data_IF_922781151618
#
_entry.id   IF_922781151618
#
_cell.length_a   1.000
_cell.length_b   1.000
_cell.length_c   1.000
_cell.angle_alpha   90.00
_cell.angle_beta   90.00
_cell.angle_gamma   90.00
#
_symmetry.space_group_name_H-M   'P 1'
#
loop_
_entity.id
_entity.type
_entity.pdbx_description
1 polymer ?
#
# COMPACT_ATOMS: atom_id res chain seq x y z
N UNK A 1 -4.01 5.42 -5.62
CA UNK A 1 -4.28 4.24 -6.31
C UNK A 1 -3.60 4.30 -7.71
N UNK A 2 -3.36 3.44 -8.21
CA UNK A 2 -3.24 3.05 -9.52
C UNK A 2 -3.73 2.33 -10.51
N UNK A 3 -3.94 2.58 -11.76
CA UNK A 3 -4.21 0.91 -12.71
C UNK A 3 -3.02 0.79 -13.16
N UNK A 4 -2.64 -0.13 -12.61
CA UNK A 4 -0.98 -0.78 -12.68
C UNK A 4 -1.03 -1.52 -14.27
N UNK A 5 -0.09 -0.91 -15.32
CA UNK A 5 -0.27 -1.67 -16.59
C UNK A 5 1.22 -2.26 -17.02
N UNK A 6 2.32 -1.96 -16.01
CA UNK A 6 3.51 -3.44 -16.40
C UNK A 6 4.19 -3.20 -15.09
N UNK A 7 4.98 -4.04 -14.85
CA UNK A 7 5.90 -4.04 -14.15
C UNK A 7 7.06 -3.07 -13.42
N UNK A 8 6.93 -2.76 -12.10
CA UNK A 8 7.57 -1.90 -11.81
C UNK A 8 7.25 -0.31 -11.57
N UNK A 9 6.01 0.12 -12.11
CA UNK A 9 4.92 1.00 -12.63
C UNK A 9 4.75 1.56 -11.05
N UNK A 10 4.69 0.88 -10.17
CA UNK A 10 4.75 1.24 -8.43
C UNK A 10 5.58 2.01 -8.42
N UNK A 11 7.05 1.42 -8.30
CA UNK A 11 7.96 1.93 -8.02
C UNK A 11 8.36 3.30 -8.51
N UNK A 12 8.33 3.43 -10.21
CA UNK A 12 8.17 4.34 -11.03
C UNK A 12 7.55 5.61 -10.30
N UNK A 13 6.63 5.83 -9.68
CA UNK A 13 5.13 6.33 -9.18
C UNK A 13 6.14 6.92 -7.89
N UNK A 14 6.61 6.16 -7.02
CA UNK A 14 7.56 6.22 -5.68
C UNK A 14 8.45 7.47 -5.69
N UNK A 15 9.56 7.16 -7.19
CA UNK A 15 10.40 7.94 -7.70
C UNK A 15 9.79 8.82 -7.81
N UNK A 16 9.20 9.19 -9.33
CA UNK A 16 8.54 10.21 -9.12
C UNK A 16 7.98 11.28 -8.18
N UNK A 17 7.27 10.79 -7.38
CA UNK A 17 6.63 11.80 -5.82
C UNK A 17 7.53 12.15 -5.08
N UNK A 18 8.80 11.43 -4.96
CA UNK A 18 9.77 12.15 -3.95
C UNK A 18 10.95 12.69 -4.62
N UNK A 19 10.74 12.92 -6.19
CA UNK A 19 11.53 13.78 -7.48
C UNK A 19 10.59 15.15 -7.31
N UNK A 20 9.46 15.62 -6.64
CA UNK A 20 8.76 16.12 -7.17
C UNK A 20 8.30 17.67 -5.73
N UNK A 21 9.33 18.63 -5.75
CA UNK A 21 8.85 19.69 -5.06
C UNK A 21 8.72 19.16 -3.70
N UNK A 22 7.48 19.57 -3.39
CA UNK A 22 7.19 19.41 -1.61
C UNK A 22 6.55 17.59 -1.24
N UNK A 23 6.66 17.15 -2.20
CA UNK A 23 5.85 15.76 -2.24
C UNK A 23 7.16 14.89 -2.05
N UNK A 24 8.42 15.82 -2.47
CA UNK A 24 9.84 14.68 -1.70
C UNK A 24 10.30 14.88 -0.45
N UNK A 25 9.24 15.36 0.22
CA UNK A 25 9.43 15.44 1.83
C UNK A 25 8.48 14.41 2.52
N UNK A 26 7.40 13.53 1.37
CA UNK A 26 6.80 12.60 2.04
C UNK A 26 7.52 11.60 2.61
N UNK A 27 7.42 11.12 3.65
CA UNK A 27 8.18 9.85 4.08
C UNK A 27 7.62 8.06 3.83
N UNK A 28 6.47 8.29 3.62
CA UNK A 28 5.88 6.80 3.46
C UNK A 28 5.14 6.65 2.24
N UNK A 29 5.00 6.13 1.12
CA UNK A 29 4.54 6.03 0.01
C UNK A 29 3.85 4.58 -0.27
N UNK A 30 2.81 4.38 0.08
CA UNK A 30 1.97 3.12 -0.23
C UNK A 30 1.31 3.26 -1.39
N UNK A 31 1.72 1.99 -2.82
CA UNK A 31 1.09 2.29 -4.15
C UNK A 31 0.61 1.14 -3.95
N UNK A 32 -0.91 1.26 -4.10
CA UNK A 32 -2.27 0.19 -3.88
C UNK A 32 -3.12 0.33 -5.49
N UNK A 33 -3.63 -0.73 -6.18
CA UNK A 33 -4.45 -1.18 -7.25
C UNK A 33 -5.72 0.11 -7.21
N UNK A 34 -6.37 -0.06 -8.29
CA UNK A 34 -7.38 0.88 -8.63
C UNK A 34 -8.65 0.56 -7.84
N UNK A 35 -8.23 -0.55 -7.65
CA UNK A 35 -9.90 -1.41 -6.78
C UNK A 35 -9.44 -1.61 -5.67
N UNK A 36 -8.58 -1.10 -4.81
CA UNK A 36 -8.30 -0.56 -3.36
C UNK A 36 -9.31 0.90 -3.05
N UNK A 37 -9.96 1.09 -1.94
CA UNK A 37 -10.59 2.18 -1.50
C UNK A 37 -9.37 3.05 -0.62
N UNK A 38 -8.31 4.28 -1.05
CA UNK A 38 -7.28 4.52 -1.02
C UNK A 38 -7.93 5.15 0.75
N UNK A 39 -9.30 5.94 0.81
CA UNK A 39 -9.80 6.17 2.01
C UNK A 39 -10.29 4.68 3.12
N UNK A 40 -10.32 3.97 2.64
CA UNK A 40 -10.44 3.27 3.98
C UNK A 40 -9.18 2.28 4.16
N UNK A 41 -8.45 2.86 5.59
CA UNK A 41 -7.52 2.12 5.74
C UNK A 41 -7.77 0.81 6.02
N UNK A 42 -9.08 -0.10 6.21
CA UNK A 42 -8.69 -1.57 5.96
C UNK A 42 -8.71 -1.88 5.00
N UNK A 43 -9.14 -1.23 3.86
CA UNK A 43 -8.73 -2.20 2.13
C UNK A 43 -7.18 -1.65 1.98
N UNK A 44 -6.77 -0.48 2.36
CA UNK A 44 -5.23 -0.22 2.72
C UNK A 44 -4.36 -1.03 3.17
N UNK A 45 -4.37 -1.81 4.55
CA UNK A 45 -4.00 -2.91 5.08
C UNK A 45 -3.96 -4.32 4.88
N UNK A 46 -5.33 -4.70 3.98
CA UNK A 46 -5.21 -5.73 3.58
C UNK A 46 -4.56 -5.95 2.41
N UNK A 47 -4.47 -4.69 1.15
CA UNK A 47 -3.76 -5.29 0.14
C UNK A 47 -2.72 -5.13 0.65
N UNK A 48 -1.88 -4.44 1.48
CA UNK A 48 -0.67 -4.80 2.05
C UNK A 48 -0.33 -5.67 2.65
N UNK A 49 -1.11 -6.22 3.61
CA UNK A 49 -0.84 -7.74 3.75
C UNK A 49 -0.92 -9.11 3.28
N UNK A 50 -1.62 -8.66 1.91
CA UNK A 50 -2.03 -9.77 0.99
C UNK A 50 -1.73 -9.74 -0.21
N UNK A 51 -0.74 -8.37 -0.38
CA UNK A 51 0.31 -8.06 -1.79
C UNK A 51 1.32 -8.01 -2.17
N UNK A 52 1.76 -7.69 -0.48
CA UNK A 52 3.21 -7.21 -0.23
C UNK A 52 3.97 -8.21 0.49
N UNK A 53 4.81 -8.56 -0.55
CA UNK A 53 6.49 -9.27 0.34
C UNK A 53 7.57 -8.27 0.53
N UNK A 54 7.55 -8.45 2.09
CA UNK A 54 8.45 -7.47 2.10
C UNK A 54 9.50 -7.37 1.65
N UNK A 55 10.76 -8.65 1.07
CA UNK A 55 11.88 -7.91 0.72
C UNK A 55 11.78 -7.43 -1.09
N UNK A 56 10.91 -7.65 -1.49
CA UNK A 56 10.27 -7.74 -3.37
C UNK A 56 10.23 -6.17 -3.21
N UNK A 57 8.84 -5.93 -2.37
CA UNK A 57 7.85 -4.74 -2.63
C UNK A 57 8.26 -3.93 -1.52
N UNK A 58 9.38 -3.90 -0.78
CA UNK A 58 9.89 -2.12 -0.23
C UNK A 58 10.82 -1.83 -0.49
N UNK A 59 11.19 -0.53 -0.50
CA UNK A 59 11.87 0.10 -1.50
C UNK A 59 12.20 1.10 -0.05
N UNK A 60 13.39 1.56 0.54
CA UNK A 60 14.12 1.96 1.60
C UNK A 60 15.09 2.86 0.52
N UNK A 61 14.82 4.02 1.10
CA UNK A 61 16.20 5.31 0.95
C UNK A 61 16.59 6.10 1.48
N UNK A 62 17.14 5.79 1.56
CA UNK A 62 18.47 7.09 2.79
C UNK A 62 19.15 7.74 2.88
N UNK A 63 19.11 8.73 3.37
CA UNK A 63 20.11 10.11 3.65
C UNK A 63 18.90 10.84 2.25
N UNK A 64 18.48 10.82 2.39
CA UNK A 64 16.86 11.70 1.62
C UNK A 64 16.56 13.22 2.82
N UNK A 65 16.26 14.21 2.15
CA UNK A 65 15.75 15.22 1.98
C UNK A 65 13.91 14.56 2.99
N UNK A 66 13.98 15.35 4.57
CA UNK A 66 13.16 14.76 5.42
C UNK A 66 12.48 16.27 5.80
N UNK A 67 10.64 16.26 6.25
CA UNK A 67 10.58 17.24 6.88
C UNK A 67 10.98 17.86 8.28
N UNK A 68 11.12 18.92 8.04
CA UNK A 68 11.73 19.61 9.79
C UNK A 68 11.54 19.24 10.68
N UNK A 69 9.89 18.86 10.74
CA UNK A 69 8.92 18.38 11.80
C UNK A 69 8.99 16.88 12.10
N UNK A 70 9.74 16.29 11.28
CA UNK A 70 10.09 14.98 10.96
C UNK A 70 10.60 14.61 12.26
N UNK A 71 10.09 13.76 14.09
CA UNK A 71 10.52 13.64 14.97
C UNK A 71 11.53 12.46 15.04
N UNK A 72 10.99 11.42 13.80
CA UNK A 72 11.85 10.03 13.75
C UNK A 72 13.20 10.64 13.10
N UNK A 73 13.41 11.47 12.23
CA UNK A 73 14.60 11.80 11.63
C UNK A 73 15.89 11.98 12.59
N UNK A 74 16.66 11.06 12.06
CA UNK A 74 18.28 11.03 12.72
C UNK A 74 18.60 12.79 12.96
N UNK A 75 18.57 13.63 12.01
CA UNK A 75 18.71 14.58 11.64
C UNK A 75 17.70 15.76 11.69
N UNK A 76 17.76 16.45 11.29
CA UNK A 76 16.80 17.78 11.18
C UNK A 76 17.28 18.00 9.15
N UNK A 77 15.93 17.59 8.93
CA UNK A 77 15.80 17.95 7.17
C UNK A 77 16.52 16.48 6.42
N UNK A 78 17.26 15.22 7.12
CA UNK A 78 18.04 14.25 6.89
C UNK A 78 17.24 13.16 7.72
N UNK A 79 16.73 11.96 6.31
CA UNK A 79 15.97 10.74 7.28
C UNK A 79 16.20 10.06 5.57
N UNK A 80 15.05 8.94 5.95
CA UNK A 80 15.18 7.57 4.92
C UNK A 80 13.50 7.82 4.52
N UNK A 81 13.39 7.00 3.63
CA UNK A 81 11.81 6.90 2.65
C UNK A 81 11.69 5.24 2.83
N UNK A 82 9.94 5.23 3.05
CA UNK A 82 9.88 4.05 2.85
C UNK A 82 8.91 3.78 1.78
N UNK A 83 8.73 3.09 0.86
CA UNK A 83 8.10 2.83 -0.56
C UNK A 83 7.44 1.19 -0.04
N UNK A 84 6.38 1.30 -0.52
CA UNK A 84 5.58 -0.21 -0.51
C UNK A 84 4.68 -0.61 -1.59
N UNK A 85 4.88 -1.56 -2.19
CA UNK A 85 4.15 -1.89 -3.47
C UNK A 85 3.05 -3.03 -3.20
N UNK A 86 1.72 -2.82 -2.81
CA UNK A 86 1.04 -3.43 -2.51
C UNK A 86 0.31 -3.31 -3.70
N UNK A 87 0.56 -3.66 -5.14
CA UNK A 87 0.16 -3.80 -5.82
C UNK A 87 -0.18 -5.35 -6.66
N UNK A 88 -1.21 -5.95 -7.24
CA UNK A 88 -1.48 -7.36 -7.42
C UNK A 88 0.10 -7.06 -8.49
N UNK A 89 0.36 -8.51 -7.91
CA UNK A 89 2.04 -9.06 -8.76
C UNK A 89 1.29 -9.92 -9.85
N UNK A 90 2.19 -10.00 -11.24
CA UNK A 90 2.28 -10.69 -12.08
C UNK A 90 3.50 -11.51 -12.04
N UNK A 91 3.38 -12.56 -12.83
CA UNK A 91 4.30 -13.63 -13.78
C UNK A 91 5.63 -12.89 -14.00
N UNK A 92 5.44 -11.54 -14.60
CA UNK A 92 6.40 -10.89 -15.02
C UNK A 92 7.40 -10.51 -13.43
N UNK A 93 6.77 -10.07 -12.43
CA UNK A 93 7.26 -10.03 -11.52
C UNK A 93 7.97 -11.47 -9.98
N UNK A 94 7.81 -12.26 -11.14
CA UNK A 94 8.25 -13.45 -9.82
C UNK A 94 7.11 -13.58 -9.09
N UNK A 95 6.10 -13.32 -9.43
CA UNK A 95 4.92 -14.30 -8.64
C UNK A 95 4.04 -15.40 -9.27
N UNK A 96 4.75 -16.66 -8.93
CA UNK A 96 4.05 -17.82 -10.35
C UNK A 96 3.17 -18.65 -9.08
N UNK A 97 2.43 -17.56 -8.19
CA UNK A 97 1.30 -18.40 -7.73
C UNK A 97 -0.17 -17.86 -7.56
N UNK A 98 -1.14 -18.74 -8.27
CA UNK A 98 -2.55 -18.06 -8.89
C UNK A 98 -2.96 -17.22 -7.96
N UNK A 99 -3.44 -16.00 -8.93
CA UNK A 99 -4.10 -14.90 -7.83
C UNK A 99 -5.79 -15.54 -7.56
N UNK A 100 -5.55 -15.41 -5.82
CA UNK A 100 -6.43 -15.58 -5.22
C UNK A 100 -7.72 -14.44 -5.31
N UNK A 101 -8.83 -14.84 -5.69
CA UNK A 101 -9.85 -14.22 -6.15
C UNK A 101 -10.17 -13.22 -4.73
N UNK A 102 -10.62 -11.74 -4.08
CA UNK A 102 -10.60 -11.76 -3.11
C UNK A 102 -12.70 -12.20 -3.20
N UNK A 103 -12.29 -12.73 -1.32
CA UNK A 103 -13.84 -13.57 -1.21
C UNK A 103 -14.68 -12.26 -0.27
N UNK A 104 -15.66 -12.22 -1.95
CA UNK A 104 -16.65 -10.99 -1.33
C UNK A 104 -17.76 -11.73 -0.73
N UNK A 105 -18.20 -11.31 0.55
CA UNK A 105 -19.44 -11.93 1.06
C UNK A 105 -20.75 -11.02 -0.02
N UNK A 106 -21.43 -11.68 -0.77
CA UNK A 106 -22.80 -11.45 -0.96
C UNK A 106 -23.66 -10.47 0.04
N UNK A 107 -24.29 -9.59 -0.86
CA UNK A 107 -24.50 -8.35 -0.13
C UNK A 107 -25.97 -8.95 1.00
N UNK A 108 -26.61 -10.05 0.83
CA UNK A 108 -27.74 -10.69 1.75
C UNK A 108 -27.16 -11.50 3.06
N UNK A 109 -26.03 -12.28 2.38
CA UNK A 109 -25.52 -12.82 3.70
C UNK A 109 -24.76 -11.63 4.85
N UNK A 110 -24.09 -10.59 3.86
CA UNK A 110 -23.78 -9.61 4.76
C UNK A 110 -24.78 -8.99 6.10
N UNK A 111 -26.25 -8.61 5.09
CA UNK A 111 -27.44 -8.13 5.42
C UNK A 111 -27.75 -8.99 6.72
N UNK A 112 -27.16 -10.13 6.16
CA UNK A 112 -28.13 -11.57 7.26
C UNK A 112 -26.69 -11.53 8.65
N UNK A 113 -25.73 -11.15 8.60
CA UNK A 113 -24.85 -11.33 9.55
C UNK A 113 -24.75 -9.96 10.72
N UNK A 114 -24.96 -8.47 9.83
CA UNK A 114 -25.34 -7.24 10.39
C UNK A 114 -26.67 -7.59 11.59
N UNK A 115 -27.85 -7.84 10.67
CA UNK A 115 -28.83 -8.26 11.31
C UNK A 115 -28.74 -9.12 12.84
N UNK A 116 -27.98 -9.89 12.61
CA UNK A 116 -27.50 -10.59 13.74
C UNK A 116 -26.37 -10.46 14.75
N UNK A 117 -25.46 -9.37 14.42
CA UNK A 117 -24.60 -8.74 15.19
C UNK A 117 -24.49 -8.71 16.53
N UNK A 118 -25.58 -8.17 17.28
CA UNK A 118 -25.86 -8.07 18.35
C UNK A 118 -25.90 -9.43 19.43
N UNK A 119 -26.45 -10.35 18.66
CA UNK A 119 -26.58 -11.77 19.52
C UNK A 119 -25.24 -12.77 19.72
N UNK A 120 -24.46 -12.27 18.97
CA UNK A 120 -23.47 -12.99 18.71
C UNK A 120 -22.56 -12.79 20.25
N UNK A 121 -22.34 -11.37 20.95
CA UNK A 121 -22.08 -11.52 22.07
C UNK A 121 -20.56 -11.17 22.17
N UNK A 122 -20.42 -10.44 20.78
CA UNK A 122 -19.07 -10.13 20.71
C UNK A 122 -18.80 -8.35 20.87
#
# INVERSE_FOLDING_TARGET
SIKKRYPGQAKKVMMGLWGMGQLALTKIIIVVDHDVNVHDMNEVIWAITTRTDAARDTTIINNTPTDTLDPASPKVNLGSKLGIDATQKTLEEGFEREIQEQVKVDDDTKTTVDSKWPSYGL
#
